data_IF_617273255745
#
_entry.id   IF_617273255745
#
_cell.length_a   1.000
_cell.length_b   1.000
_cell.length_c   1.000
_cell.angle_alpha   90.00
_cell.angle_beta   90.00
_cell.angle_gamma   90.00
#
_symmetry.space_group_name_H-M   'P 1'
#
loop_
_entity.id
_entity.type
_entity.pdbx_description
1 polymer ?
#
# COMPACT_ATOMS: atom_id res chain seq x y z
N UNK A 1 -7.50 12.08 7.89
CA UNK A 1 -6.84 12.55 6.44
C UNK A 1 -7.31 12.72 4.78
N UNK A 2 -7.13 13.45 3.90
CA UNK A 2 -7.67 13.88 2.61
C UNK A 2 -7.09 12.42 2.08
N UNK A 3 -7.85 11.46 2.01
CA UNK A 3 -7.97 10.02 1.01
C UNK A 3 -7.75 10.33 0.14
N UNK A 4 -8.19 11.28 -1.06
CA UNK A 4 -7.86 11.59 -2.16
C UNK A 4 -6.48 11.84 -2.38
N UNK A 5 -5.94 12.45 -1.71
CA UNK A 5 -4.34 12.82 -1.97
C UNK A 5 -3.49 12.00 -1.52
N UNK A 6 -3.79 10.73 -0.38
CA UNK A 6 -2.68 10.07 -0.15
C UNK A 6 -3.15 9.19 -1.09
N UNK A 7 -4.01 8.69 -1.83
CA UNK A 7 -4.19 7.84 -3.22
C UNK A 7 -3.12 8.27 -4.34
N UNK A 8 -3.08 9.79 -4.50
CA UNK A 8 -1.92 10.03 -5.22
C UNK A 8 -0.70 9.99 -4.52
N UNK A 9 -0.33 9.94 -3.32
CA UNK A 9 0.79 10.07 -2.82
C UNK A 9 1.39 8.30 -2.81
N UNK A 10 0.38 7.63 -2.97
CA UNK A 10 0.55 5.98 -2.90
C UNK A 10 1.00 5.60 -4.53
N UNK A 11 0.22 5.84 -5.38
CA UNK A 11 0.18 5.97 -6.79
C UNK A 11 1.86 6.55 -7.12
N UNK A 12 2.15 7.68 -6.70
CA UNK A 12 3.58 8.26 -7.04
C UNK A 12 4.79 7.55 -6.08
N UNK A 13 4.48 6.79 -5.29
CA UNK A 13 5.23 5.97 -4.63
C UNK A 13 5.58 4.87 -4.97
N UNK A 14 4.38 4.07 -5.22
CA UNK A 14 4.50 3.24 -6.23
C UNK A 14 4.90 3.11 -7.70
N UNK A 15 5.09 3.77 -8.57
CA UNK A 15 5.20 4.15 -9.47
C UNK A 15 6.53 3.80 -10.74
N UNK A 16 8.12 3.52 -9.56
CA UNK A 16 9.00 2.58 -9.49
C UNK A 16 8.33 1.44 -10.09
N UNK A 17 7.40 0.97 -8.91
CA UNK A 17 7.54 -0.43 -9.10
C UNK A 17 6.45 -1.04 -10.00
N UNK A 18 5.65 -0.43 -10.51
CA UNK A 18 4.28 -0.21 -11.30
C UNK A 18 5.02 -0.30 -12.68
N UNK A 19 6.37 0.59 -13.12
CA UNK A 19 6.82 0.59 -14.41
C UNK A 19 7.82 -0.75 -14.22
N UNK A 20 8.33 -0.89 -13.16
CA UNK A 20 8.84 -2.23 -13.51
C UNK A 20 7.95 -3.16 -14.02
N UNK A 21 6.99 -3.89 -13.07
CA UNK A 21 5.71 -4.37 -13.63
C UNK A 21 5.54 -4.82 -15.37
N UNK A 22 5.47 -3.42 -15.75
CA UNK A 22 5.02 -3.02 -16.93
C UNK A 22 5.55 -3.52 -18.03
N UNK A 23 7.23 -3.01 -17.77
CA UNK A 23 8.12 -3.48 -18.57
C UNK A 23 8.65 -4.84 -18.67
N UNK A 24 8.43 -5.93 -17.96
CA UNK A 24 8.32 -7.18 -17.86
C UNK A 24 7.21 -7.95 -18.46
N UNK A 25 5.82 -7.01 -18.91
CA UNK A 25 4.82 -7.28 -19.43
C UNK A 25 4.95 -7.49 -20.86
N UNK A 26 3.92 -8.44 -21.71
CA UNK A 26 4.19 -7.96 -23.20
C UNK A 26 3.53 -6.70 -23.51
N UNK A 27 4.08 -5.81 -24.64
CA UNK A 27 3.58 -4.66 -24.87
C UNK A 27 2.41 -4.62 -25.14
N UNK A 28 1.28 -6.05 -25.66
CA UNK A 28 0.11 -5.86 -25.92
C UNK A 28 -0.61 -5.72 -24.37
N UNK A 29 -0.37 -5.97 -23.72
CA UNK A 29 -0.68 -6.40 -22.34
C UNK A 29 -0.97 -5.21 -20.81
N UNK A 30 0.09 -4.25 -21.00
CA UNK A 30 0.52 -3.26 -20.73
C UNK A 30 -0.26 -2.46 -20.11
N UNK A 31 -0.77 -1.48 -21.38
CA UNK A 31 -1.93 -0.41 -20.67
C UNK A 31 -3.24 -1.31 -19.94
N UNK A 32 -3.41 -2.43 -20.01
CA UNK A 32 -4.58 -3.64 -19.72
C UNK A 32 -4.23 -3.68 -18.16
N UNK A 33 -2.95 -3.65 -17.72
CA UNK A 33 -2.22 -4.09 -16.66
C UNK A 33 -2.12 -2.96 -15.46
N UNK A 34 -1.54 -1.69 -16.23
CA UNK A 34 -1.26 -0.57 -16.13
C UNK A 34 -2.41 -0.32 -15.40
N UNK A 35 -3.58 -0.29 -16.03
CA UNK A 35 -5.44 0.09 -15.36
C UNK A 35 -5.74 -0.27 -14.10
N UNK A 36 -5.51 -2.13 -14.37
CA UNK A 36 -5.58 -2.56 -13.29
C UNK A 36 -5.17 -2.91 -12.02
N UNK A 37 -3.53 -2.66 -12.13
CA UNK A 37 -2.77 -1.69 -10.93
C UNK A 37 -3.41 -0.47 -10.43
N UNK A 38 -3.36 0.25 -11.02
CA UNK A 38 -4.14 1.75 -10.52
C UNK A 38 -5.58 1.07 -9.46
N UNK A 39 -6.60 0.60 -10.79
CA UNK A 39 -7.56 0.16 -9.80
C UNK A 39 -7.88 -0.83 -8.78
N UNK A 40 -6.65 -1.53 -8.70
CA UNK A 40 -6.41 -2.48 -7.42
C UNK A 40 -5.68 -1.63 -6.14
N UNK A 41 -4.75 -0.64 -6.54
CA UNK A 41 -4.16 0.35 -5.47
C UNK A 41 -5.25 1.25 -4.92
N UNK A 42 -6.00 2.00 -5.59
CA UNK A 42 -7.42 2.72 -5.49
C UNK A 42 -8.57 2.12 -4.58
N UNK A 43 -8.43 0.97 -5.01
CA UNK A 43 -10.02 -0.09 -4.49
C UNK A 43 -8.86 -0.46 -3.04
N UNK A 44 -7.90 -0.76 -2.96
CA UNK A 44 -7.13 -1.20 -1.78
C UNK A 44 -7.34 0.08 -0.61
N UNK A 45 -6.99 1.20 -1.43
CA UNK A 45 -6.37 2.68 0.16
C UNK A 45 -7.83 2.84 0.30
N UNK A 46 -8.80 3.12 -0.79
CA UNK A 46 -10.36 3.25 -0.27
C UNK A 46 -11.03 2.36 0.96
N UNK A 47 -10.38 1.19 1.04
CA UNK A 47 -11.19 0.25 1.77
C UNK A 47 -10.55 0.01 3.05
N UNK A 48 -9.17 0.83 3.23
CA UNK A 48 -8.31 0.95 4.32
C UNK A 48 -9.38 1.19 5.05
N UNK A 49 -9.09 1.44 6.73
CA UNK A 49 -9.18 2.34 7.65
C UNK A 49 -7.60 3.05 8.54
N UNK A 50 -7.41 3.59 7.64
CA UNK A 50 -6.14 4.64 7.31
C UNK A 50 -6.22 5.27 8.53
N UNK A 51 -7.75 5.88 9.18
CA UNK A 51 -7.12 6.42 10.51
C UNK A 51 -6.78 5.43 12.02
N UNK A 52 -7.05 3.87 12.03
CA UNK A 52 -6.73 3.39 12.52
C UNK A 52 -5.64 2.40 12.47
N UNK A 53 -4.40 2.58 11.69
CA UNK A 53 -3.50 1.94 11.06
C UNK A 53 -2.54 2.22 12.15
N UNK A 54 -1.85 1.58 12.76
CA UNK A 54 -1.21 1.30 13.99
C UNK A 54 0.51 1.79 13.43
N UNK A 55 0.94 2.68 14.46
CA UNK A 55 2.51 3.12 14.09
C UNK A 55 2.87 1.96 14.13
N UNK A 56 4.44 2.19 12.99
CA UNK A 56 5.18 1.37 12.43
C UNK A 56 5.72 0.54 13.59
N UNK A 57 6.04 1.16 14.62
CA UNK A 57 6.68 1.15 16.31
C UNK A 57 5.56 -0.19 17.16
N UNK A 58 4.20 0.39 16.61
CA UNK A 58 3.12 -0.50 17.63
C UNK A 58 2.65 -1.43 17.17
N UNK A 59 3.08 -1.60 15.77
CA UNK A 59 3.00 -2.86 15.03
C UNK A 59 3.87 -3.93 15.55
N UNK A 60 5.20 -3.37 15.82
CA UNK A 60 6.35 -4.68 15.94
C UNK A 60 6.42 -4.71 17.75
N UNK A 61 5.52 -3.56 18.11
CA UNK A 61 5.03 -4.40 19.96
C UNK A 61 4.38 -5.03 20.08
N UNK A 62 2.98 -5.08 19.06
CA UNK A 62 2.19 -5.73 18.77
C UNK A 62 2.19 -7.16 18.83
N UNK A 63 3.66 -7.68 17.82
CA UNK A 63 3.54 -9.27 16.93
C UNK A 63 4.82 -9.93 18.27
N UNK A 64 5.51 -9.50 18.90
CA UNK A 64 5.67 -10.45 20.06
C UNK A 64 6.40 -9.47 21.48
N UNK A 65 6.00 -9.33 22.24
CA UNK A 65 6.78 -9.29 23.67
C UNK A 65 5.57 -9.92 24.65
N UNK A 66 6.30 -11.35 25.47
CA UNK A 66 5.20 -10.98 26.71
C UNK A 66 5.66 -9.87 27.88
N UNK A 67 4.76 -9.76 28.11
CA UNK A 67 4.56 -8.28 29.05
C UNK A 67 5.46 -9.14 29.90
N UNK A 68 6.37 -8.19 30.28
CA UNK A 68 7.56 -8.79 31.46
C UNK A 68 6.44 -8.23 32.39
N UNK A 69 5.83 -8.97 33.53
CA UNK A 69 5.57 -8.31 34.80
C UNK A 69 6.38 -8.10 36.01
N UNK A 70 6.56 -7.33 35.85
CA UNK A 70 7.33 -6.74 37.01
C UNK A 70 6.90 -6.62 38.11
N UNK A 71 7.58 -7.55 39.08
CA UNK A 71 7.22 -8.12 40.61
C UNK A 71 7.00 -6.54 41.36
#
# INVERSE_FOLDING_TARGET
>A
MNKKALMGDIIFYLEPSIKKALNQTNIKNREELKQELHFKIINKVSKEDIENIPGFFETIINDDTPSATNH
#
